data_IF_571226333243
#
_entry.id   IF_571226333243
#
_cell.length_a   1.000
_cell.length_b   1.000
_cell.length_c   1.000
_cell.angle_alpha   90.00
_cell.angle_beta   90.00
_cell.angle_gamma   90.00
#
_symmetry.space_group_name_H-M   'P 1'
#
loop_
_entity.id
_entity.type
_entity.pdbx_description
1 polymer ?
#
# COMPACT_ATOMS: atom_id res chain seq x y z
N UNK A 1 6.40 -15.79 5.04
CA UNK A 1 7.68 -15.29 5.34
C UNK A 1 7.34 -13.86 5.94
N UNK A 2 6.45 -12.66 4.76
CA UNK A 2 5.78 -11.81 5.19
C UNK A 2 5.27 -11.73 6.75
N UNK A 3 4.39 -12.70 6.70
CA UNK A 3 3.60 -12.61 7.95
C UNK A 3 4.52 -12.54 8.94
N UNK A 4 5.56 -13.53 9.30
CA UNK A 4 6.21 -13.65 10.27
C UNK A 4 7.65 -12.81 10.30
N UNK A 5 8.13 -12.12 9.19
CA UNK A 5 8.77 -10.90 9.53
C UNK A 5 7.76 -9.45 10.47
N UNK A 6 6.31 -9.24 9.78
CA UNK A 6 5.34 -8.59 10.42
C UNK A 6 5.16 -8.88 11.76
N UNK A 7 5.00 -9.70 12.00
CA UNK A 7 5.12 -10.25 14.05
C UNK A 7 6.42 -9.66 14.12
N UNK A 8 7.47 -9.95 13.76
CA UNK A 8 8.89 -9.51 14.53
C UNK A 8 9.00 -8.09 14.43
N UNK A 9 8.34 -7.29 14.24
CA UNK A 9 8.30 -5.97 14.02
C UNK A 9 7.36 -5.39 15.25
N UNK A 10 6.49 -6.27 16.29
CA UNK A 10 5.84 -6.09 17.60
C UNK A 10 6.50 -5.75 18.65
N UNK A 11 6.11 -5.07 19.82
CA UNK A 11 7.42 -4.58 20.50
C UNK A 11 6.41 -4.04 21.34
N UNK A 12 7.14 -3.59 22.66
CA UNK A 12 6.18 -2.68 23.67
C UNK A 12 5.23 -1.68 23.24
N UNK A 13 6.54 -1.12 22.19
CA UNK A 13 6.01 0.32 21.53
C UNK A 13 5.08 0.28 20.42
N UNK A 14 5.31 -1.05 19.64
CA UNK A 14 4.53 -1.20 18.44
C UNK A 14 3.26 -2.36 18.68
N UNK A 15 2.57 -2.10 18.51
CA UNK A 15 1.17 -3.09 19.33
C UNK A 15 0.76 -3.48 17.52
N UNK A 16 0.42 -2.91 16.48
CA UNK A 16 -0.29 -3.56 15.06
C UNK A 16 0.82 -3.23 14.36
N UNK A 17 0.58 -3.99 12.98
CA UNK A 17 1.30 -4.16 12.20
C UNK A 17 0.78 -3.55 10.80
N UNK A 18 0.74 -2.94 9.64
CA UNK A 18 -0.10 -3.11 8.82
C UNK A 18 0.84 -2.96 7.58
N UNK A 19 0.30 -3.51 6.51
CA UNK A 19 1.27 -3.81 5.48
C UNK A 19 0.95 -2.88 4.32
N UNK A 20 1.84 -1.84 3.84
CA UNK A 20 1.79 -1.14 2.84
C UNK A 20 2.90 -1.16 1.36
N UNK A 21 1.94 -0.62 0.37
CA UNK A 21 3.34 -0.85 -0.77
C UNK A 21 3.28 0.50 -1.52
N UNK A 22 4.20 0.83 -2.01
CA UNK A 22 4.66 2.46 -2.89
C UNK A 22 3.09 2.07 -3.76
N UNK A 23 2.99 3.67 -3.78
CA UNK A 23 1.52 4.05 -4.74
C UNK A 23 2.37 3.65 -6.47
N UNK A 24 1.99 3.15 -7.41
CA UNK A 24 1.98 2.92 -8.78
C UNK A 24 1.59 3.92 -9.18
N UNK A 25 0.69 5.47 -8.75
CA UNK A 25 0.87 6.73 -9.16
C UNK A 25 0.58 7.55 -8.14
N UNK A 26 1.69 8.72 -7.87
CA UNK A 26 1.25 9.63 -6.95
C UNK A 26 -0.42 10.17 -6.71
N UNK A 27 -1.25 9.95 -5.57
CA UNK A 27 -2.07 10.65 -5.19
C UNK A 27 -2.47 12.57 -5.59
N UNK A 28 -1.30 12.43 -5.34
CA UNK A 28 -1.14 14.28 -6.08
C UNK A 28 -1.23 14.78 -7.74
N UNK A 29 -1.30 13.44 -8.61
CA UNK A 29 -1.52 13.61 -9.84
C UNK A 29 -3.16 13.01 -9.71
N UNK A 30 -4.13 13.28 -9.17
CA UNK A 30 -5.72 12.32 -8.92
C UNK A 30 -6.41 13.60 -8.00
N UNK A 31 -8.00 13.77 -8.43
CA UNK A 31 -8.90 14.45 -8.11
C UNK A 31 -10.31 13.84 -8.17
N UNK A 32 -10.75 14.38 -7.82
CA UNK A 32 -12.22 14.15 -8.05
C UNK A 32 -12.84 14.72 -9.60
N UNK A 33 -13.94 14.48 -9.94
CA UNK A 33 -14.22 14.70 -11.29
C UNK A 33 -15.97 15.45 -11.11
N UNK A 34 -15.59 16.77 -11.57
CA UNK A 34 -17.13 17.37 -11.46
C UNK A 34 -17.95 16.78 -12.58
N UNK A 35 -19.29 17.09 -12.49
CA UNK A 35 -20.08 16.70 -13.57
C UNK A 35 -19.80 17.49 -15.16
N UNK A 36 -19.82 18.28 -14.84
CA UNK A 36 -19.41 18.84 -16.59
C UNK A 36 -17.58 18.26 -16.57
N UNK A 37 -16.95 17.69 -15.90
CA UNK A 37 -15.83 17.16 -16.55
C UNK A 37 -15.06 18.35 -16.62
N UNK A 38 -14.70 19.45 -16.17
CA UNK A 38 -13.96 20.78 -15.85
C UNK A 38 -12.76 20.19 -15.10
N UNK A 39 -11.13 20.34 -15.77
CA UNK A 39 -10.21 20.01 -15.34
C UNK A 39 -9.48 21.12 -14.94
N UNK A 40 -10.38 22.57 -14.41
CA UNK A 40 -9.87 24.11 -14.20
C UNK A 40 -9.06 23.89 -12.69
N UNK A 41 -9.54 23.10 -11.89
CA UNK A 41 -8.76 22.72 -10.31
C UNK A 41 -8.44 21.54 -10.23
N UNK A 42 -8.21 20.68 -11.33
CA UNK A 42 -7.51 19.43 -11.09
C UNK A 42 -6.14 19.14 -10.64
N UNK A 43 -5.24 19.96 -11.13
CA UNK A 43 -3.83 19.93 -10.11
C UNK A 43 -3.89 21.16 -9.87
N UNK A 44 -2.98 21.45 -8.79
CA UNK A 44 -2.66 22.72 -8.38
C UNK A 44 -1.06 23.26 -9.48
N UNK A 45 -1.49 24.78 -9.60
CA UNK A 45 0.13 24.43 -10.53
C UNK A 45 1.28 24.37 -10.55
N UNK A 46 1.49 24.25 -8.57
CA UNK A 46 2.67 23.89 -8.10
C UNK A 46 3.34 22.12 -8.39
N UNK A 47 1.70 21.42 -8.63
CA UNK A 47 1.83 20.34 -9.02
C UNK A 47 2.32 20.10 -10.15
N UNK A 48 1.84 20.49 -11.25
CA UNK A 48 1.77 20.69 -12.59
C UNK A 48 3.25 20.87 -12.94
N UNK A 49 3.99 21.88 -12.89
CA UNK A 49 5.09 22.06 -13.01
C UNK A 49 6.22 20.94 -12.39
N UNK A 50 6.09 20.05 -11.80
CA UNK A 50 6.73 18.89 -10.71
C UNK A 50 7.05 17.62 -11.96
N UNK A 51 8.30 17.53 -12.12
CA UNK A 51 7.91 15.62 -13.03
C UNK A 51 7.75 14.66 -11.79
N UNK A 52 7.77 13.92 -12.16
CA UNK A 52 7.19 12.04 -11.17
C UNK A 52 7.83 11.52 -10.16
N UNK A 53 9.48 12.17 -10.70
CA UNK A 53 10.81 12.01 -9.68
C UNK A 53 10.83 13.15 -8.88
N UNK A 54 10.06 13.79 -9.07
CA UNK A 54 10.31 15.38 -7.53
C UNK A 54 9.51 14.95 -6.83
N UNK A 55 8.39 14.20 -7.41
CA UNK A 55 7.30 14.25 -6.00
C UNK A 55 7.56 12.98 -4.84
N UNK A 56 6.88 13.15 -3.62
CA UNK A 56 7.49 12.50 -2.58
C UNK A 56 6.73 10.91 -2.59
N UNK A 57 7.81 9.87 -2.07
CA UNK A 57 7.13 8.60 -2.21
C UNK A 57 6.01 8.81 -1.62
N UNK A 58 4.47 8.04 -1.89
CA UNK A 58 3.22 7.64 -1.33
C UNK A 58 3.07 6.06 -1.17
N UNK A 59 2.10 5.65 0.27
CA UNK A 59 2.07 4.80 0.56
C UNK A 59 1.20 4.17 0.21
N UNK A 60 0.11 2.68 -0.23
CA UNK A 60 -0.88 2.41 -0.27
C UNK A 60 -0.80 1.56 0.92
N UNK A 61 -2.28 0.98 1.74
CA UNK A 61 -2.77 0.14 2.53
C UNK A 61 -2.59 -0.90 1.14
N UNK A 62 -2.26 -2.33 1.32
CA UNK A 62 -2.43 -3.24 -0.04
C UNK A 62 -3.36 -4.52 0.25
N UNK A 63 -3.61 -4.74 1.73
CA UNK A 63 -4.83 -5.23 2.20
C UNK A 63 -4.22 -6.58 2.30
N UNK A 64 -3.25 -6.73 2.35
CA UNK A 64 -2.30 -8.34 2.58
C UNK A 64 -2.02 -8.65 4.04
N UNK A 65 -1.67 -7.90 4.83
CA UNK A 65 -1.17 -8.19 6.10
C UNK A 65 -1.77 -7.05 7.46
N UNK A 66 -2.52 -7.42 7.84
CA UNK A 66 -2.75 -6.86 9.52
C UNK A 66 -2.86 -7.49 10.69
N UNK A 67 -1.71 -7.16 11.72
CA UNK A 67 -1.44 -7.89 12.77
C UNK A 67 -1.66 -7.01 13.85
N UNK A 68 -2.10 -7.07 14.81
CA UNK A 68 -2.34 -6.45 15.99
C UNK A 68 -2.60 -7.70 17.33
N UNK A 69 -2.06 -6.58 18.70
CA UNK A 69 -2.54 -7.48 19.92
C UNK A 69 -3.61 -7.04 20.66
N UNK A 70 -4.25 -8.24 20.74
CA UNK A 70 -6.03 -7.76 20.62
C UNK A 70 -6.27 -7.11 21.84
N UNK A 71 -5.88 -6.87 23.00
CA UNK A 71 -6.38 -5.72 23.34
C UNK A 71 -5.98 -4.12 23.02
N UNK A 72 -5.01 -4.12 21.47
CA UNK A 72 -4.80 -2.75 21.29
C UNK A 72 -6.12 -2.68 20.28
N UNK A 73 -6.17 -4.02 19.13
CA UNK A 73 -7.34 -3.94 18.69
C UNK A 73 -8.72 -3.06 19.12
N UNK A 74 -9.03 -4.00 20.17
CA UNK A 74 -10.09 -3.86 20.92
C UNK A 74 -10.12 -2.11 21.60
N UNK A 75 -9.15 -1.68 21.88
CA UNK A 75 -9.14 -0.57 22.91
C UNK A 75 -9.01 0.60 21.35
N UNK A 76 -8.43 0.14 20.50
CA UNK A 76 -8.21 1.58 19.01
C UNK A 76 -9.52 1.12 18.09
N UNK A 77 -10.70 0.54 18.33
CA UNK A 77 -11.24 -0.10 17.65
C UNK A 77 -10.79 -0.49 16.13
N UNK A 78 -9.70 -0.82 15.94
CA UNK A 78 -9.24 -0.94 14.58
C UNK A 78 -7.68 -1.15 14.27
N UNK A 79 -7.23 -1.34 13.29
CA UNK A 79 -5.44 -1.76 12.92
C UNK A 79 -4.93 -0.51 12.99
N UNK A 80 -5.09 0.92 12.61
CA UNK A 80 -4.47 2.05 12.90
C UNK A 80 -4.66 2.85 14.20
N UNK A 81 -3.45 3.23 14.69
CA UNK A 81 -3.70 4.13 15.72
C UNK A 81 -2.12 4.18 16.28
N UNK A 82 -1.74 5.09 17.13
CA UNK A 82 -0.43 6.12 17.71
C UNK A 82 0.86 4.50 17.58
N UNK A 83 0.28 3.32 17.82
CA UNK A 83 0.97 2.19 18.31
C UNK A 83 1.44 1.33 16.81
N UNK A 84 0.69 1.80 15.69
CA UNK A 84 0.72 1.09 14.26
C UNK A 84 2.01 1.60 13.46
N UNK A 85 2.26 0.36 13.24
CA UNK A 85 3.91 0.35 11.88
C UNK A 85 3.62 -0.13 10.60
N UNK A 86 4.17 0.77 9.77
CA UNK A 86 3.98 -0.09 8.46
C UNK A 86 5.12 -1.14 7.91
N UNK A 87 4.25 -2.16 7.68
CA UNK A 87 5.15 -3.35 6.68
C UNK A 87 5.26 -3.02 5.78
N UNK A 88 6.13 -2.48 4.84
CA UNK A 88 6.32 -2.32 3.63
C UNK A 88 6.53 -3.65 2.58
N UNK A 89 5.70 -3.94 1.35
CA UNK A 89 5.84 -5.00 0.76
C UNK A 89 5.76 -4.80 -0.85
N UNK A 90 6.76 -5.23 -1.75
CA UNK A 90 7.28 -4.79 -2.85
C UNK A 90 6.08 -4.71 -3.72
N UNK A 91 5.93 -4.06 -4.86
CA UNK A 91 4.13 -4.45 -5.48
C UNK A 91 4.14 -5.17 -6.15
N UNK A 92 5.25 -5.99 -6.45
CA UNK A 92 4.84 -7.85 -7.02
C UNK A 92 4.10 -8.62 -6.25
N UNK A 93 4.30 -8.33 -4.58
CA UNK A 93 3.68 -9.10 -3.73
C UNK A 93 2.22 -8.28 -3.13
N UNK A 94 2.00 -7.00 -3.95
CA UNK A 94 0.77 -6.28 -3.62
C UNK A 94 -0.54 -6.30 -4.60
N UNK A 95 -0.29 -7.19 -5.66
CA UNK A 95 -1.60 -7.07 -6.50
C UNK A 95 -2.56 -7.51 -5.90
N UNK A 96 -3.80 -6.79 -6.02
CA UNK A 96 -4.96 -6.97 -5.67
C UNK A 96 -6.07 -7.85 -6.94
N UNK A 97 -6.79 -9.22 -7.00
CA UNK A 97 -7.15 -10.11 -7.77
C UNK A 97 -8.59 -9.47 -7.85
N UNK A 98 -8.82 -8.88 -8.97
CA UNK A 98 -9.81 -7.97 -9.31
C UNK A 98 -10.72 -8.27 -10.61
N UNK A 99 -9.54 -8.27 -11.67
CA UNK A 99 -9.94 -8.89 -12.91
C UNK A 99 -9.06 -10.38 -13.39
N UNK A 100 -8.92 -10.62 -14.38
CA UNK A 100 -8.93 -11.87 -15.10
C UNK A 100 -7.30 -11.70 -15.46
N UNK A 101 -6.62 -10.15 -16.26
CA UNK A 101 -5.70 -9.98 -16.11
C UNK A 101 -4.85 -9.98 -14.60
N UNK A 102 -5.22 -9.12 -13.83
CA UNK A 102 -4.35 -9.24 -12.32
C UNK A 102 -4.04 -10.71 -11.90
N UNK A 103 -5.29 -11.52 -12.33
CA UNK A 103 -5.19 -12.93 -12.16
C UNK A 103 -3.67 -13.41 -12.96
N UNK A 104 -3.67 -13.20 -14.08
CA UNK A 104 -2.71 -13.49 -14.97
C UNK A 104 -1.00 -12.83 -14.30
N UNK A 105 -1.39 -11.87 -14.09
CA UNK A 105 0.01 -11.30 -13.95
C UNK A 105 0.50 -11.61 -12.63
N UNK A 106 -0.68 -12.32 -11.48
CA UNK A 106 -0.34 -12.98 -10.44
C UNK A 106 0.88 -14.55 -10.48
N UNK A 107 -0.06 -14.90 -11.47
CA UNK A 107 0.40 -16.40 -12.17
C UNK A 107 2.09 -16.44 -12.54
N UNK A 108 2.02 -14.96 -13.48
CA UNK A 108 3.64 -14.99 -13.77
C UNK A 108 4.87 -14.73 -13.15
N UNK A 109 4.03 -13.87 -11.52
CA UNK A 109 5.42 -13.50 -10.88
C UNK A 109 5.61 -14.71 -10.06
N UNK A 110 4.73 -15.55 -9.92
CA UNK A 110 4.77 -16.51 -9.01
C UNK A 110 5.86 -17.56 -9.79
N UNK A 111 5.33 -17.58 -10.91
CA UNK A 111 6.53 -18.51 -11.77
C UNK A 111 7.87 -18.34 -11.60
N UNK A 112 8.25 -16.61 -11.82
CA UNK A 112 9.41 -15.78 -11.85
C UNK A 112 10.31 -16.26 -10.35
N UNK A 113 9.46 -16.38 -9.58
CA UNK A 113 10.05 -16.54 -7.97
C UNK A 113 10.10 -17.64 -7.92
N UNK A 114 9.42 -18.92 -7.92
CA UNK A 114 10.00 -19.80 -8.55
C UNK A 114 10.78 -20.43 -9.01
N UNK A 115 11.26 -19.89 -10.23
CA UNK A 115 12.56 -19.87 -10.83
C UNK A 115 13.52 -19.47 -10.39
N UNK A 116 13.80 -18.50 -9.58
CA UNK A 116 14.50 -18.15 -8.77
C UNK A 116 15.07 -18.65 -7.66
N UNK A 117 13.88 -19.46 -7.07
CA UNK A 117 14.28 -20.65 -5.60
C UNK A 117 14.60 -21.74 -6.16
N UNK A 118 14.33 -22.01 -7.38
CA UNK A 118 15.02 -23.45 -7.52
C UNK A 118 16.71 -23.56 -7.83
#
# INVERSE_FOLDING_TARGET
KDIDYSIEELSEEVKSVVSVCETEHSPLWSNLLPDNKSMKNFLSKEIQNLRSQDLPKYYRLNGAIYISEVEYLVKEKGFLGDQTKAYTMPIERSIDIDTKIDLELCKILLNENNKNNS
#
